data_IF_137625544223
#
_entry.id   IF_137625544223
#
_cell.length_a   1.000
_cell.length_b   1.000
_cell.length_c   1.000
_cell.angle_alpha   90.00
_cell.angle_beta   90.00
_cell.angle_gamma   90.00
#
_symmetry.space_group_name_H-M   'P 1'
#
loop_
_entity.id
_entity.type
_entity.pdbx_description
1 polymer ?
#
# COMPACT_ATOMS: atom_id res chain seq x y z
N UNK A 1 -18.24 25.16 38.89
CA UNK A 1 -17.94 23.32 38.40
C UNK A 1 -17.96 23.25 36.80
N UNK A 2 -18.34 24.38 36.00
CA UNK A 2 -18.29 24.38 34.81
C UNK A 2 -17.00 24.52 33.65
N UNK A 3 -15.89 24.91 34.65
CA UNK A 3 -14.34 25.03 33.62
C UNK A 3 -13.97 23.65 34.02
N UNK A 4 -14.28 22.85 34.91
CA UNK A 4 -14.23 21.27 34.90
C UNK A 4 -14.45 20.11 33.59
N UNK A 5 -15.31 20.30 33.16
CA UNK A 5 -15.94 19.68 32.58
C UNK A 5 -16.03 20.23 30.99
N UNK A 6 -15.51 21.56 30.72
CA UNK A 6 -14.79 22.05 29.31
C UNK A 6 -13.61 21.31 29.48
N UNK A 7 -12.52 21.11 30.42
CA UNK A 7 -11.39 20.93 30.26
C UNK A 7 -10.96 19.05 30.45
N UNK A 8 -11.88 18.56 30.53
CA UNK A 8 -12.60 17.25 30.86
C UNK A 8 -12.93 16.64 29.34
N UNK A 9 -13.51 17.47 28.50
CA UNK A 9 -13.62 17.51 27.11
C UNK A 9 -12.96 17.47 26.17
N UNK A 10 -12.24 18.28 26.32
CA UNK A 10 -10.71 18.64 25.60
C UNK A 10 -10.25 17.85 25.56
N UNK A 11 -9.50 16.98 26.55
CA UNK A 11 -8.26 16.11 26.94
C UNK A 11 -9.13 14.90 25.84
N UNK A 12 -10.30 14.37 26.02
CA UNK A 12 -10.94 13.36 25.20
C UNK A 12 -11.01 13.46 23.13
N UNK A 13 -10.98 15.06 22.83
CA UNK A 13 -10.87 15.25 21.86
C UNK A 13 -9.95 14.73 21.14
N UNK A 14 -7.94 15.11 22.09
CA UNK A 14 -6.71 14.49 21.98
C UNK A 14 -6.45 13.20 21.91
N UNK A 15 -7.08 11.93 22.17
CA UNK A 15 -6.48 10.65 22.42
C UNK A 15 -6.99 10.12 20.94
N UNK A 16 -7.55 11.07 19.77
CA UNK A 16 -8.16 10.56 18.65
C UNK A 16 -6.29 9.69 18.03
N UNK A 17 -5.97 8.42 18.56
CA UNK A 17 -5.20 7.73 17.63
C UNK A 17 -5.64 7.06 16.48
N UNK A 18 -5.04 7.54 15.54
CA UNK A 18 -5.68 7.44 14.03
C UNK A 18 -4.89 5.74 13.57
N UNK A 19 -5.71 5.08 14.00
CA UNK A 19 -5.31 3.59 14.32
C UNK A 19 -5.86 3.10 12.13
N UNK A 20 -5.00 3.85 11.62
CA UNK A 20 -5.29 3.45 10.31
C UNK A 20 -5.60 1.63 10.07
N UNK A 21 -6.26 1.37 9.72
CA UNK A 21 -6.80 -0.19 9.77
C UNK A 21 -7.41 -0.77 8.11
N UNK A 22 -6.71 -2.10 7.60
CA UNK A 22 -7.20 -2.28 6.89
C UNK A 22 -7.83 -3.56 6.25
N UNK A 23 -9.24 -3.75 5.66
CA UNK A 23 -9.83 -5.16 5.88
C UNK A 23 -9.25 -5.72 4.54
N UNK A 24 -9.43 -7.06 4.28
CA UNK A 24 -8.90 -8.12 3.32
C UNK A 24 -10.39 -8.13 2.48
N UNK A 25 -9.87 -7.47 0.96
CA UNK A 25 -11.14 -7.79 -0.07
C UNK A 25 -11.09 -7.99 -0.88
N UNK A 26 -9.68 -9.09 -1.39
CA UNK A 26 -9.49 -10.22 -2.21
C UNK A 26 -10.26 -11.08 -2.55
N UNK A 27 -11.49 -11.39 -1.87
CA UNK A 27 -12.64 -12.51 -2.56
C UNK A 27 -13.81 -11.43 -2.77
N UNK A 28 -13.59 -9.99 -2.88
CA UNK A 28 -14.91 -9.50 -3.36
C UNK A 28 -14.65 -9.88 -4.76
N UNK A 29 -15.57 -9.56 -5.37
CA UNK A 29 -16.49 -9.73 -6.82
C UNK A 29 -15.21 -8.55 -7.54
N UNK A 30 -15.72 -7.33 -7.39
CA UNK A 30 -14.49 -6.38 -7.50
C UNK A 30 -13.27 -6.27 -8.02
N UNK A 31 -12.48 -7.70 -7.11
CA UNK A 31 -11.09 -7.47 -6.72
C UNK A 31 -11.00 -8.54 -7.31
N UNK A 32 -11.67 -9.68 -7.30
CA UNK A 32 -11.07 -11.17 -7.64
C UNK A 32 -10.13 -11.36 -8.03
N UNK A 33 -10.80 -10.66 -9.46
CA UNK A 33 -9.46 -10.94 -11.04
C UNK A 33 -8.67 -10.18 -10.70
N UNK A 34 -7.97 -9.42 -9.82
CA UNK A 34 -6.71 -9.17 -9.15
C UNK A 34 -5.60 -10.30 -8.85
N UNK A 35 -6.38 -10.47 -7.96
CA UNK A 35 -5.53 -11.87 -6.81
C UNK A 35 -5.14 -13.05 -8.03
N UNK A 36 -3.68 -13.13 -7.80
CA UNK A 36 -2.80 -14.13 -8.46
C UNK A 36 -2.52 -13.64 -9.71
N UNK A 37 -2.61 -12.51 -10.43
CA UNK A 37 -2.43 -11.82 -11.80
C UNK A 37 -1.39 -11.31 -11.63
N UNK A 38 -0.79 -11.87 -12.76
CA UNK A 38 0.80 -11.23 -13.04
C UNK A 38 1.09 -10.02 -13.79
N UNK A 39 1.61 -8.64 -13.07
CA UNK A 39 2.57 -7.84 -13.86
C UNK A 39 3.27 -7.43 -14.18
N UNK A 40 3.78 -6.57 -14.70
CA UNK A 40 4.92 -5.46 -15.74
C UNK A 40 4.59 -4.62 -15.77
N UNK A 41 5.69 -3.66 -15.08
CA UNK A 41 5.93 -2.58 -15.33
C UNK A 41 6.12 -2.10 -16.69
N UNK A 42 5.82 -1.07 -16.94
CA UNK A 42 5.71 0.27 -18.47
C UNK A 42 6.90 0.83 -18.28
N UNK A 43 6.91 1.36 -17.56
CA UNK A 43 8.49 2.46 -16.60
C UNK A 43 9.07 2.51 -15.71
N UNK A 44 9.65 2.84 -15.70
CA UNK A 44 10.72 3.15 -13.84
C UNK A 44 9.69 3.76 -12.98
N UNK A 45 10.09 2.66 -11.66
CA UNK A 45 8.96 3.43 -10.44
C UNK A 45 10.32 3.29 -9.70
N UNK A 46 10.40 3.76 -8.14
CA UNK A 46 10.58 3.82 -7.40
C UNK A 46 10.07 2.84 -6.16
N UNK A 47 10.89 1.90 -5.36
CA UNK A 47 10.43 1.07 -4.20
C UNK A 47 11.28 2.25 -2.82
N UNK A 48 9.73 2.24 -2.25
CA UNK A 48 10.50 3.00 -1.02
C UNK A 48 10.48 1.91 0.39
N UNK A 49 10.84 2.19 1.16
CA UNK A 49 11.05 1.50 2.64
C UNK A 49 10.70 2.85 3.07
N UNK A 50 9.14 2.65 3.85
CA UNK A 50 8.57 3.53 5.01
C UNK A 50 8.57 3.29 6.07
N UNK A 51 8.86 4.16 7.37
CA UNK A 51 8.55 4.12 8.57
C UNK A 51 7.36 3.94 8.63
N UNK A 52 6.65 2.79 9.77
CA UNK A 52 5.85 2.58 10.41
C UNK A 52 5.80 3.16 12.25
N UNK A 53 6.63 3.60 12.38
CA UNK A 53 7.19 3.92 13.73
C UNK A 53 6.63 5.67 13.67
N UNK A 54 5.73 5.87 14.76
CA UNK A 54 5.38 7.34 14.36
C UNK A 54 6.75 8.38 15.11
N UNK A 55 7.80 7.62 15.45
CA UNK A 55 9.37 8.24 15.60
C UNK A 55 10.10 8.03 14.29
N UNK A 56 9.39 7.70 13.59
CA UNK A 56 10.27 7.54 12.10
C UNK A 56 11.65 6.53 12.28
N UNK A 57 11.27 5.44 13.57
CA UNK A 57 12.19 4.59 13.62
C UNK A 57 12.35 3.67 12.39
N UNK A 58 13.27 2.75 12.35
CA UNK A 58 13.76 1.70 11.05
C UNK A 58 12.76 0.51 10.85
N UNK A 59 12.04 0.62 12.49
CA UNK A 59 11.15 -0.87 12.61
C UNK A 59 10.04 0.00 13.18
N UNK A 60 8.79 -0.75 13.42
CA UNK A 60 8.33 -1.74 11.99
C UNK A 60 8.40 -0.52 10.64
N UNK A 61 8.55 -1.16 8.96
CA UNK A 61 8.63 -0.56 7.84
C UNK A 61 8.01 -1.45 7.12
N UNK A 62 7.40 -1.09 6.18
CA UNK A 62 6.96 -1.54 5.06
C UNK A 62 7.29 -1.11 3.80
N UNK A 63 7.06 -1.57 2.50
CA UNK A 63 7.74 -1.59 1.30
C UNK A 63 6.77 -0.94 0.21
N UNK A 64 6.82 0.27 -0.42
CA UNK A 64 6.18 0.78 -1.56
C UNK A 64 6.69 1.14 -2.88
N UNK A 65 5.83 0.34 -3.43
CA UNK A 65 5.82 1.03 -5.42
C UNK A 65 5.67 2.27 -5.57
N UNK A 66 6.06 3.04 -6.21
CA UNK A 66 5.67 4.22 -6.37
C UNK A 66 6.09 5.00 -7.43
N UNK A 67 4.77 5.44 -8.77
CA UNK A 67 5.75 6.35 -10.22
C UNK A 67 6.55 7.49 -9.63
N UNK A 68 7.02 8.08 -10.48
CA UNK A 68 7.53 9.50 -10.39
C UNK A 68 6.76 10.87 -10.24
N UNK A 69 6.64 11.52 -9.39
CA UNK A 69 7.82 12.03 -9.17
C UNK A 69 8.13 10.70 -7.19
N UNK A 70 6.86 10.67 -7.20
CA UNK A 70 7.38 9.66 -5.53
C UNK A 70 7.03 10.98 -4.54
N UNK A 71 7.47 10.66 -3.52
CA UNK A 71 7.20 11.68 -2.01
C UNK A 71 8.49 11.71 -1.43
N UNK A 72 8.77 12.75 -0.22
CA UNK A 72 9.64 12.81 0.34
C UNK A 72 8.69 13.30 1.87
N UNK A 73 9.58 13.00 2.87
CA UNK A 73 9.22 12.94 4.09
C UNK A 73 10.46 12.27 5.44
N UNK A 74 10.18 12.39 6.13
CA UNK A 74 11.05 11.69 7.26
C UNK A 74 10.82 10.17 7.82
N UNK A 75 9.31 9.94 6.89
CA UNK A 75 9.02 8.53 7.33
C UNK A 75 9.74 7.76 6.16
N UNK A 76 10.55 8.01 4.76
CA UNK A 76 10.99 7.70 3.82
C UNK A 76 12.51 6.91 4.48
N UNK A 77 12.98 5.71 4.76
CA UNK A 77 14.21 5.28 5.04
C UNK A 77 15.20 4.68 4.08
N UNK A 78 14.84 4.33 2.63
CA UNK A 78 15.60 4.01 1.67
C UNK A 78 14.32 4.37 0.56
N UNK A 79 14.95 4.65 -1.11
CA UNK A 79 14.70 4.91 -2.04
C UNK A 79 15.32 4.04 -2.85
N UNK A 80 15.03 2.69 -3.76
CA UNK A 80 15.84 2.38 -4.80
C UNK A 80 14.45 2.12 -5.77
N UNK A 81 15.12 2.11 -6.74
CA UNK A 81 15.09 2.46 -8.51
C UNK A 81 14.31 0.80 -8.96
N UNK A 82 13.04 0.57 -9.02
CA UNK A 82 12.53 -0.41 -9.92
C UNK A 82 12.46 -0.41 -11.14
N UNK A 83 13.24 -1.09 -12.30
CA UNK A 83 13.63 -0.72 -13.37
C UNK A 83 12.28 -1.47 -14.36
N UNK A 84 11.93 -0.39 -15.22
CA UNK A 84 10.89 -0.97 -16.48
C UNK A 84 11.07 -2.17 -16.78
N UNK A 85 9.87 -3.14 -16.99
CA UNK A 85 10.16 -4.45 -17.43
C UNK A 85 9.89 -5.55 -15.88
N UNK A 86 9.99 -4.98 -15.24
CA UNK A 86 9.69 -5.56 -13.74
C UNK A 86 8.80 -6.05 -13.64
N UNK A 87 8.55 -7.49 -12.82
CA UNK A 87 7.47 -8.27 -13.04
C UNK A 87 6.87 -8.44 -11.50
N UNK A 88 5.91 -8.79 -11.29
CA UNK A 88 5.20 -8.93 -10.11
C UNK A 88 4.03 -9.84 -9.89
N UNK A 89 3.65 -10.67 -8.75
CA UNK A 89 2.08 -11.26 -8.72
C UNK A 89 1.59 -10.43 -7.52
N UNK A 90 0.25 -10.20 -7.73
CA UNK A 90 -0.78 -9.72 -6.64
C UNK A 90 -0.94 -11.17 -5.73
N UNK A 91 -0.83 -10.57 -4.74
CA UNK A 91 -1.30 -11.86 -3.31
C UNK A 91 -2.45 -11.71 -2.67
N UNK A 92 -2.88 -10.00 -2.26
CA UNK A 92 -3.50 -9.81 -1.87
C UNK A 92 -4.03 -8.64 -2.17
N UNK A 93 -5.75 -7.90 -1.94
CA UNK A 93 -6.02 -6.52 -2.17
C UNK A 93 -6.67 -6.21 -0.88
N UNK A 94 -6.14 -4.80 -0.19
CA UNK A 94 -6.70 -4.89 0.80
C UNK A 94 -6.88 -3.02 1.02
N UNK A 95 -8.25 -3.08 1.71
CA UNK A 95 -8.84 -1.65 1.34
C UNK A 95 -8.88 -0.67 2.49
N UNK A 96 -8.80 0.72 3.00
CA UNK A 96 -8.48 1.28 4.06
C UNK A 96 -10.27 1.55 4.77
N UNK A 97 -10.40 1.17 5.92
CA UNK A 97 -11.44 1.16 6.36
C UNK A 97 -11.45 2.84 7.24
N UNK A 98 -10.29 3.43 7.63
CA UNK A 98 -10.48 4.13 8.62
C UNK A 98 -9.45 5.25 8.09
N UNK A 99 -9.57 5.33 7.20
CA UNK A 99 -8.97 6.67 6.36
C UNK A 99 -9.90 7.73 6.00
N UNK A 100 -10.01 8.31 6.90
CA UNK A 100 -11.13 9.26 6.83
C UNK A 100 -11.13 10.52 6.24
N UNK A 101 -10.28 11.15 5.78
CA UNK A 101 -9.56 12.24 4.67
C UNK A 101 -9.54 11.78 3.46
N UNK A 102 -9.74 10.70 3.21
CA UNK A 102 -10.00 10.35 2.07
C UNK A 102 -11.43 10.25 1.13
N UNK A 103 -11.69 11.22 0.03
CA UNK A 103 -12.90 11.16 -0.49
C UNK A 103 -13.15 10.11 -1.38
N UNK A 104 -12.22 8.70 -1.21
CA UNK A 104 -12.20 7.62 -1.85
C UNK A 104 -11.31 6.32 -1.04
N UNK A 105 -11.97 5.32 -0.61
CA UNK A 105 -11.41 4.58 0.34
C UNK A 105 -10.27 3.86 -0.76
N UNK A 106 -8.85 3.99 -0.15
CA UNK A 106 -7.67 3.65 -0.22
C UNK A 106 -7.59 1.77 -0.65
N UNK A 107 -7.18 1.48 -2.17
CA UNK A 107 -7.20 -0.06 -2.45
C UNK A 107 -5.96 -0.25 -2.32
N UNK A 108 -5.10 -1.07 -1.88
CA UNK A 108 -4.03 -1.04 -1.85
C UNK A 108 -3.69 -3.07 -2.57
N UNK A 109 -2.85 -2.95 -3.38
CA UNK A 109 -2.35 -4.48 -3.52
C UNK A 109 -1.33 -4.53 -2.73
N UNK A 110 -0.74 -6.29 -2.23
CA UNK A 110 0.13 -6.46 -1.96
C UNK A 110 0.92 -7.56 -3.06
N UNK A 111 2.01 -7.30 -3.04
CA UNK A 111 2.45 -8.03 -4.51
C UNK A 111 3.93 -8.36 -4.32
N UNK A 112 4.06 -9.65 -4.94
CA UNK A 112 5.45 -10.21 -4.70
C UNK A 112 5.99 -10.10 -6.03
N UNK A 113 7.58 -9.23 -5.84
CA UNK A 113 8.32 -9.58 -6.74
C UNK A 113 9.07 -10.55 -7.04
N UNK A 114 8.96 -10.79 -8.95
CA UNK A 114 9.41 -12.13 -9.05
C UNK A 114 10.25 -11.93 -10.50
N UNK A 115 11.26 -10.98 -10.52
CA UNK A 115 11.84 -10.52 -11.90
C UNK A 115 12.86 -9.97 -11.14
N UNK A 116 13.34 -9.33 -10.54
CA UNK A 116 14.14 -8.46 -9.92
C UNK A 116 15.67 -9.82 -9.03
N UNK A 117 16.54 -9.34 -9.02
CA UNK A 117 17.73 -10.27 -7.80
C UNK A 117 17.89 -9.29 -6.86
N UNK A 118 18.23 -7.66 -7.01
CA UNK A 118 17.18 -7.43 -5.57
C UNK A 118 16.34 -7.35 -4.92
N UNK A 119 15.25 -7.53 -5.44
CA UNK A 119 13.76 -7.19 -4.42
C UNK A 119 13.17 -9.07 -4.88
N UNK A 120 13.90 -9.74 -5.27
CA UNK A 120 13.22 -10.98 -5.67
C UNK A 120 12.61 -11.70 -4.24
N UNK A 121 11.49 -12.27 -4.11
CA UNK A 121 10.38 -12.48 -3.01
C UNK A 121 10.26 -11.31 -1.96
N UNK A 122 10.12 -10.19 -2.44
CA UNK A 122 10.01 -8.93 -1.38
C UNK A 122 8.81 -8.70 -1.73
N UNK A 123 7.54 -8.71 -0.75
CA UNK A 123 6.15 -8.21 -0.38
C UNK A 123 6.38 -6.86 -0.55
N UNK A 124 5.53 -6.11 -1.49
CA UNK A 124 5.71 -5.11 -1.56
C UNK A 124 4.22 -4.11 -2.05
N UNK A 125 3.82 -2.98 -1.17
CA UNK A 125 2.37 -2.58 -1.29
C UNK A 125 2.23 -1.89 -2.50
N UNK A 126 1.60 -1.57 -3.46
CA UNK A 126 1.28 -1.06 -4.59
C UNK A 126 -0.51 -0.21 -4.91
N UNK A 127 -0.67 0.85 -4.91
CA UNK A 127 -1.85 1.38 -5.07
C UNK A 127 -2.19 0.59 -6.36
N UNK A 128 -3.38 0.28 -5.94
CA UNK A 128 -4.46 -0.48 -7.28
C UNK A 128 -4.41 0.36 -8.61
N UNK A 129 -4.84 1.91 -8.69
CA UNK A 129 -4.82 2.90 -9.78
C UNK A 129 -3.47 2.45 -10.56
N UNK A 130 -2.29 2.33 -9.55
CA UNK A 130 -0.74 2.10 -10.44
C UNK A 130 -1.10 0.70 -11.44
N UNK A 131 -1.16 -0.49 -10.76
CA UNK A 131 -1.73 -1.63 -11.34
C UNK A 131 -2.13 -1.56 -12.65
N UNK A 132 -3.18 -0.52 -12.42
CA UNK A 132 -4.10 -0.33 -13.86
C UNK A 132 -3.45 0.63 -14.84
N UNK A 133 -2.88 1.35 -14.33
CA UNK A 133 -2.06 2.68 -15.60
C UNK A 133 -0.79 2.65 -15.62
N UNK A 134 -0.08 2.20 -14.62
CA UNK A 134 1.55 1.68 -14.91
C UNK A 134 1.93 0.83 -15.29
N UNK A 135 1.28 -0.30 -14.95
CA UNK A 135 1.80 -1.65 -15.64
C UNK A 135 1.03 -2.30 -16.57
N UNK A 136 1.59 -3.10 -17.03
CA UNK A 136 0.52 -4.33 -18.25
C UNK A 136 0.43 -5.63 -17.23
N UNK A 137 -0.76 -5.79 -17.50
CA UNK A 137 -1.18 -7.36 -17.07
C UNK A 137 -0.55 -8.36 -18.16
N UNK A 138 0.01 -9.50 -17.54
CA UNK A 138 1.01 -10.81 -18.22
C UNK A 138 0.02 -12.07 -18.32
N UNK A 139 -0.91 -12.02 -16.73
CA UNK A 139 -1.34 -13.36 -16.69
C UNK A 139 -2.89 -13.25 -15.84
N UNK A 140 -4.14 -13.27 -16.32
CA UNK A 140 -4.61 -13.19 -15.16
C UNK A 140 -5.02 -14.46 -14.78
N UNK A 141 -5.28 -15.05 -13.62
CA UNK A 141 -5.45 -16.01 -12.95
C UNK A 141 -7.04 -16.82 -13.74
N UNK A 142 -6.85 -18.51 -13.97
CA UNK A 142 -7.99 -19.00 -14.71
C UNK A 142 -8.72 -18.73 -13.98
N UNK A 143 -10.28 -18.23 -14.16
CA UNK A 143 -11.30 -18.42 -13.08
C UNK A 143 -12.10 -19.52 -12.50
N UNK A 144 -11.55 -20.77 -13.31
CA UNK A 144 -11.91 -22.15 -12.91
C UNK A 144 -11.14 -22.24 -11.87
N UNK A 145 -9.87 -22.02 -11.53
CA UNK A 145 -9.13 -22.85 -10.87
C UNK A 145 -9.09 -22.64 -8.99
N UNK A 146 -10.29 -22.23 -9.11
CA UNK A 146 -10.90 -22.59 -7.20
C UNK A 146 -10.96 -23.50 -7.57
#
# INVERSE_FOLDING_TARGET
MKIRLAALLAVFLLTGCYLVSYEDVSSDPKYASYVGAEYRTTGDMTVYRVSMDQNYGLSPSVYEIVQPPGFDGPEVISRTRFPEGSTMKVLTIQRCTDCFLDTEPRVHATVRVTSTTQFDDLEVHADLGLLSSHMQAMRQPDPGSR
#
